data_IF_872442682067
#
_entry.id   IF_872442682067
#
_cell.length_a   1.000
_cell.length_b   1.000
_cell.length_c   1.000
_cell.angle_alpha   90.00
_cell.angle_beta   90.00
_cell.angle_gamma   90.00
#
_symmetry.space_group_name_H-M   'P 1'
#
loop_
_entity.id
_entity.type
_entity.pdbx_description
1 polymer ?
#
# COMPACT_ATOMS: atom_id res chain seq x y z
N UNK A 1 4.94 5.06 2.37
CA UNK A 1 4.51 3.64 3.07
C UNK A 1 5.23 2.71 2.70
N UNK A 2 4.32 1.69 1.67
CA UNK A 2 4.80 0.51 0.84
C UNK A 2 6.29 1.20 0.10
N UNK A 3 6.31 2.14 -0.54
CA UNK A 3 7.67 3.12 -1.17
C UNK A 3 8.86 2.55 -0.23
N UNK A 4 8.34 2.59 0.45
CA UNK A 4 9.62 3.14 1.63
C UNK A 4 10.06 1.27 2.31
N UNK A 5 9.16 0.50 2.43
CA UNK A 5 9.64 -0.68 2.74
C UNK A 5 8.39 -1.68 2.64
N UNK A 6 8.67 -2.86 2.92
CA UNK A 6 7.93 -3.99 2.37
C UNK A 6 7.07 -3.72 4.09
N UNK A 7 4.85 -4.92 3.88
CA UNK A 7 4.40 -4.70 4.88
C UNK A 7 3.40 -5.81 4.54
N UNK A 8 3.06 -6.28 5.19
CA UNK A 8 2.02 -7.11 5.11
C UNK A 8 0.35 -6.42 5.52
N UNK A 9 -0.63 -7.21 5.56
CA UNK A 9 -2.13 -6.07 5.41
C UNK A 9 -2.31 -5.60 6.95
N UNK A 10 -1.97 -6.22 8.14
CA UNK A 10 -2.14 -5.35 9.26
C UNK A 10 -1.13 -4.37 9.49
N UNK A 11 -0.16 -4.37 9.34
CA UNK A 11 0.93 -3.31 9.32
C UNK A 11 0.15 -2.23 8.34
N UNK A 12 -0.22 -2.54 7.17
CA UNK A 12 -0.79 -0.96 6.32
C UNK A 12 -1.87 -0.64 7.18
N UNK A 13 -2.85 -1.61 7.75
CA UNK A 13 -4.06 -1.16 8.22
C UNK A 13 -3.81 0.14 9.32
N UNK A 14 -2.68 -0.81 9.78
CA UNK A 14 -2.25 -0.07 11.37
C UNK A 14 -1.60 1.78 11.13
N UNK A 15 -0.58 1.43 9.84
CA UNK A 15 0.06 2.83 9.41
C UNK A 15 -0.83 3.63 9.05
N UNK A 16 -1.95 3.31 8.29
CA UNK A 16 -2.86 4.26 8.13
C UNK A 16 -3.48 5.25 9.16
N UNK A 17 -3.82 4.12 10.07
CA UNK A 17 -4.62 5.20 10.81
C UNK A 17 -3.21 6.17 12.09
N UNK A 18 -1.84 5.35 11.99
CA UNK A 18 -1.23 6.23 12.53
C UNK A 18 -0.88 7.78 11.85
N UNK A 19 -0.46 7.41 10.64
CA UNK A 19 0.13 8.36 9.43
C UNK A 19 -0.77 9.14 9.35
N UNK A 20 -1.91 8.98 8.81
CA UNK A 20 -2.76 9.91 7.95
C UNK A 20 -4.46 10.11 9.16
N UNK A 21 -4.34 9.49 10.61
CA UNK A 21 -5.58 9.69 11.55
C UNK A 21 -6.96 9.08 10.75
N UNK A 22 -6.66 8.09 9.86
CA UNK A 22 -8.10 7.65 9.66
C UNK A 22 -7.82 5.68 9.85
N UNK A 23 -8.98 5.15 9.49
CA UNK A 23 -9.22 3.81 9.77
C UNK A 23 -10.20 3.07 8.97
N UNK A 24 -10.04 2.01 8.44
CA UNK A 24 -10.22 1.15 7.11
C UNK A 24 -10.67 -0.09 7.68
N UNK A 25 -12.06 -0.99 7.08
CA UNK A 25 -12.22 -1.96 7.19
C UNK A 25 -10.86 -2.79 6.45
N UNK A 26 -10.86 -3.91 7.28
CA UNK A 26 -9.58 -5.26 6.74
C UNK A 26 -9.64 -5.64 5.26
N UNK A 27 -11.09 -6.10 5.01
CA UNK A 27 -11.20 -6.09 3.46
C UNK A 27 -11.34 -5.17 2.66
N UNK A 28 -11.14 -3.50 3.25
CA UNK A 28 -10.63 -2.95 1.68
C UNK A 28 -9.62 -2.62 1.68
N UNK A 29 -8.79 -3.09 3.17
CA UNK A 29 -7.20 -3.46 2.55
C UNK A 29 -6.81 -4.34 1.64
N UNK A 30 -6.99 -5.58 1.31
CA UNK A 30 -6.83 -6.52 0.64
C UNK A 30 -7.43 -6.28 -0.94
N UNK A 31 -8.49 -5.85 -0.94
CA UNK A 31 -9.49 -5.16 -2.14
C UNK A 31 -8.56 -4.40 -2.64
N UNK A 32 -8.06 -3.15 -1.83
CA UNK A 32 -6.90 -2.47 -2.55
C UNK A 32 -5.48 -2.99 -2.74
N UNK A 33 -5.16 -4.10 -2.38
CA UNK A 33 -3.95 -4.60 -2.93
C UNK A 33 -4.24 -5.60 -3.69
N UNK A 34 -5.18 -6.12 -3.57
CA UNK A 34 -5.43 -7.19 -4.72
C UNK A 34 -5.35 -6.42 -6.11
N UNK A 35 -6.23 -5.60 -6.18
CA UNK A 35 -6.48 -4.25 -7.13
C UNK A 35 -4.80 -3.87 -7.96
N UNK A 36 -3.87 -3.48 -7.07
CA UNK A 36 -2.81 -3.27 -6.66
C UNK A 36 -2.30 -4.14 -7.97
N UNK A 37 -1.76 -5.35 -6.93
CA UNK A 37 -1.19 -6.36 -7.64
C UNK A 37 -1.57 -6.98 -8.91
N UNK A 38 -2.91 -6.99 -9.28
CA UNK A 38 -3.46 -7.01 -10.52
C UNK A 38 -3.06 -6.27 -11.83
N UNK A 39 -2.80 -4.82 -11.47
CA UNK A 39 -2.18 -3.72 -12.40
C UNK A 39 -0.66 -3.46 -12.36
N UNK A 40 0.08 -4.39 -11.49
CA UNK A 40 1.70 -4.54 -11.23
C UNK A 40 2.21 -3.57 -10.84
N UNK A 41 1.41 -3.06 -9.89
CA UNK A 41 1.82 -1.44 -8.77
C UNK A 41 2.42 -2.48 -7.76
N UNK A 42 2.07 -3.58 -7.52
CA UNK A 42 2.79 -4.24 -5.69
C UNK A 42 3.04 -5.75 -6.04
N UNK A 43 3.62 -6.43 -5.84
CA UNK A 43 4.03 -7.75 -5.83
C UNK A 43 4.04 -8.12 -4.43
N UNK A 44 3.67 -9.86 -4.03
CA UNK A 44 4.64 -10.53 -3.11
C UNK A 44 5.79 -10.46 -2.84
N UNK A 45 6.33 -10.31 -1.70
CA UNK A 45 7.24 -10.28 -1.33
C UNK A 45 7.54 -11.60 -0.76
N UNK A 46 8.88 -11.92 0.32
CA UNK A 46 8.80 -13.08 0.69
C UNK A 46 7.45 -13.25 2.04
N UNK A 47 7.24 -14.58 1.76
CA UNK A 47 6.64 -15.34 3.47
C UNK A 47 7.44 -15.70 4.51
N UNK A 48 7.00 -14.83 4.67
CA UNK A 48 7.62 -15.33 6.41
C UNK A 48 7.18 -16.29 7.44
N UNK A 49 7.67 -17.58 7.23
CA UNK A 49 7.02 -18.38 8.68
C UNK A 49 8.07 -18.00 9.87
N UNK A 50 6.97 -17.36 11.16
CA UNK A 50 7.83 -17.02 12.14
C UNK A 50 6.87 -18.51 13.27
N UNK A 51 7.59 -19.00 13.86
CA UNK A 51 7.10 -20.37 14.79
C UNK A 51 5.78 -20.28 15.55
N UNK A 52 4.45 -20.92 15.77
CA UNK A 52 3.82 -20.40 15.69
C UNK A 52 2.57 -19.75 15.47
N UNK A 53 2.55 -19.06 14.03
CA UNK A 53 2.22 -17.66 13.97
C UNK A 53 1.66 -18.02 12.41
N UNK A 54 0.75 -17.22 11.73
CA UNK A 54 0.58 -17.63 10.40
C UNK A 54 1.22 -17.31 9.51
N UNK A 55 1.58 -17.59 8.53
CA UNK A 55 2.52 -17.60 7.28
C UNK A 55 1.93 -15.66 7.01
N UNK A 56 2.82 -14.88 6.98
CA UNK A 56 2.51 -13.17 6.57
C UNK A 56 2.78 -13.04 4.88
N UNK A 57 1.74 -13.15 3.91
CA UNK A 57 1.77 -12.27 2.71
C UNK A 57 2.74 -10.60 2.95
N UNK A 58 3.57 -10.35 2.62
CA UNK A 58 4.09 -9.25 2.53
C UNK A 58 3.99 -8.81 1.02
N UNK A 59 3.89 -7.46 1.16
CA UNK A 59 3.61 -6.81 -0.37
C UNK A 59 5.02 -5.78 -0.78
N UNK A 60 5.23 -5.65 -1.56
CA UNK A 60 6.37 -4.52 -2.23
C UNK A 60 6.14 -3.54 -3.01
N UNK A 61 6.48 -2.70 -3.44
CA UNK A 61 5.65 -1.66 -4.61
C UNK A 61 6.74 -2.47 -5.34
N UNK A 62 6.68 -2.06 -6.77
CA UNK A 62 7.04 -2.08 -8.10
C UNK A 62 7.68 -0.99 -8.51
N UNK A 63 8.52 -1.07 -9.26
CA UNK A 63 9.28 0.20 -9.76
C UNK A 63 8.09 0.92 -10.68
N UNK A 64 7.29 0.17 -11.56
CA UNK A 64 6.29 0.50 -12.09
C UNK A 64 4.88 1.27 -11.18
N UNK A 65 4.80 0.75 -9.75
CA UNK A 65 4.11 1.23 -8.94
C UNK A 65 4.83 2.57 -8.00
N UNK A 66 5.87 2.93 -7.69
CA UNK A 66 6.58 4.24 -7.50
C UNK A 66 6.73 5.12 -8.94
N UNK A 67 6.31 4.96 -10.03
CA UNK A 67 6.39 5.80 -10.65
C UNK A 67 4.73 6.54 -11.19
N UNK A 68 3.81 5.69 -10.59
CA UNK A 68 2.51 5.35 -10.70
C UNK A 68 2.32 6.22 -9.33
N UNK A 69 2.96 6.35 -8.35
CA UNK A 69 2.36 7.18 -7.40
C UNK A 69 3.08 8.47 -7.48
N UNK A 70 4.20 9.20 -7.95
CA UNK A 70 5.16 10.13 -8.54
C UNK A 70 3.85 10.84 -9.35
N UNK A 71 2.84 10.06 -10.32
CA UNK A 71 2.14 10.42 -11.43
C UNK A 71 1.16 11.33 -10.18
N UNK A 72 0.53 10.00 -9.97
CA UNK A 72 -0.78 10.33 -8.56
C UNK A 72 -0.53 11.52 -7.88
N UNK A 73 0.44 12.07 -7.25
CA UNK A 73 0.35 12.95 -6.46
C UNK A 73 0.97 14.25 -7.29
N UNK A 74 1.32 14.27 -8.10
CA UNK A 74 1.57 15.46 -9.44
C UNK A 74 0.37 16.00 -10.00
N UNK A 75 -1.10 14.95 -10.24
CA UNK A 75 -1.98 14.99 -10.68
C UNK A 75 -2.98 15.53 -8.89
N UNK A 76 -2.72 14.70 -7.95
CA UNK A 76 -3.26 15.66 -6.87
C UNK A 76 -3.17 16.85 -6.71
N UNK A 77 -1.98 16.91 -6.44
CA UNK A 77 -1.18 18.29 -6.39
C UNK A 77 -1.48 19.77 -7.89
N UNK A 78 -1.65 19.42 -8.77
CA UNK A 78 -2.63 20.37 -9.96
C UNK A 78 -4.26 20.25 -9.18
N UNK A 79 -4.54 19.13 -9.34
CA UNK A 79 -5.71 19.38 -9.19
C UNK A 79 -6.37 20.39 -7.62
N UNK A 80 -5.37 20.16 -6.57
CA UNK A 80 -5.54 21.16 -5.51
C UNK A 80 -5.38 22.48 -6.07
N UNK A 81 -4.25 22.73 -6.58
CA UNK A 81 -4.08 24.13 -7.25
C UNK A 81 -5.31 25.18 -8.02
N UNK A 82 -6.19 24.38 -8.47
CA UNK A 82 -7.31 24.82 -8.98
C UNK A 82 -8.88 24.92 -8.63
N UNK A 83 -8.37 25.24 -7.04
CA UNK A 83 -9.10 25.00 -5.71
C UNK A 83 -9.25 26.73 -5.40
N UNK A 84 -7.96 27.54 -5.49
CA UNK A 84 -7.44 28.24 -5.14
C UNK A 84 -7.47 29.83 -6.09
#
# INVERSE_FOLDING_TARGET
MLSERSMYAYEIKKMLKERFGFSTATVTVYVVLHRMRAEGLIRVGKEMSMFGRPDRIYYEATEKGKETLDIGKKFLQNTLSKLN
#
